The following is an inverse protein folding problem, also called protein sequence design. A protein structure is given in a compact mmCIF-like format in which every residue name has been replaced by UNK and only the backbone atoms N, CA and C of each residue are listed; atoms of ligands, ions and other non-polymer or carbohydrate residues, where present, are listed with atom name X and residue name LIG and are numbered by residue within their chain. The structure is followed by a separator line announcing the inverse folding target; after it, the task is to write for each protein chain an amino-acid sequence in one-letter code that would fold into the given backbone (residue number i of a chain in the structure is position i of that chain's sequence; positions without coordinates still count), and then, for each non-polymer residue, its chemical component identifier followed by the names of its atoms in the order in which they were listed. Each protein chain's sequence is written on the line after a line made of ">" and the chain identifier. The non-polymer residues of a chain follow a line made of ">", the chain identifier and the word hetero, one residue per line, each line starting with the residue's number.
data_IF_354743166372
#
_entry.id   IF_354743166372
#
_cell.length_a   1.000
_cell.length_b   1.000
_cell.length_c   1.000
_cell.angle_alpha   90.00
_cell.angle_beta   90.00
_cell.angle_gamma   90.00
#
_symmetry.space_group_name_H-M   'P 1'
#
loop_
_entity.id
_entity.type
_entity.pdbx_description
1 polymer ?
#
# COMPACT_ATOMS: atom_id res chain seq x y z
N UNK A 1 29.13 -1.53 17.87
CA UNK A 1 28.81 -2.07 16.32
C UNK A 1 27.55 -3.45 16.76
N UNK A 2 26.77 -3.77 16.91
CA UNK A 2 26.00 -5.04 17.90
C UNK A 2 26.07 -5.97 16.21
N UNK A 3 27.07 -6.46 16.11
CA UNK A 3 27.33 -7.86 14.94
C UNK A 3 25.77 -8.83 15.42
N UNK A 4 25.08 -8.31 14.67
CA UNK A 4 23.73 -8.91 14.34
C UNK A 4 23.65 -9.60 13.24
N UNK A 5 23.72 -10.44 13.27
CA UNK A 5 23.53 -11.33 11.33
C UNK A 5 22.12 -10.46 10.56
N UNK A 6 22.62 -10.42 9.55
CA UNK A 6 20.91 -9.97 8.66
C UNK A 6 20.08 -10.69 9.09
N UNK A 7 18.74 -10.36 9.02
CA UNK A 7 18.08 -11.07 9.13
C UNK A 7 17.32 -12.31 7.52
N UNK A 8 17.32 -13.27 7.59
CA UNK A 8 16.93 -13.90 6.21
C UNK A 8 15.72 -12.91 5.46
N UNK A 9 15.62 -12.76 4.40
CA UNK A 9 15.02 -12.78 3.04
C UNK A 9 13.56 -13.57 3.69
N UNK A 10 12.45 -13.59 3.23
CA UNK A 10 11.43 -14.32 3.11
C UNK A 10 9.99 -14.25 1.71
N UNK A 11 9.80 -15.45 1.83
CA UNK A 11 8.62 -15.36 0.98
C UNK A 11 7.57 -16.44 1.59
N UNK A 12 6.54 -16.09 0.91
CA UNK A 12 5.38 -17.36 1.33
C UNK A 12 5.41 -18.63 1.41
N UNK A 13 4.90 -19.68 2.47
CA UNK A 13 5.07 -20.80 2.79
C UNK A 13 4.35 -21.64 1.98
N UNK A 14 3.44 -21.62 1.65
CA UNK A 14 2.34 -21.56 0.71
C UNK A 14 1.69 -20.89 -0.35
N UNK A 15 1.33 -20.74 -1.43
CA UNK A 15 0.27 -20.22 -1.99
C UNK A 15 -1.06 -20.05 -1.54
N UNK A 16 -1.52 -18.66 -2.16
CA UNK A 16 -3.28 -18.28 -1.71
C UNK A 16 -3.56 -17.95 -2.88
N UNK A 17 -5.20 -17.79 -2.46
CA UNK A 17 -5.88 -17.38 -3.78
C UNK A 17 -6.72 -16.14 -3.05
N UNK A 18 -7.22 -15.34 -3.95
CA UNK A 18 -8.72 -14.02 -3.50
C UNK A 18 -9.10 -13.26 -4.84
N UNK A 19 -10.34 -13.88 -4.53
CA UNK A 19 -10.83 -12.92 -5.51
C UNK A 19 -11.78 -12.01 -4.76
N UNK A 20 -12.43 -10.93 -5.77
CA UNK A 20 -13.11 -9.77 -5.37
C UNK A 20 -13.34 -8.83 -6.47
N UNK A 21 -14.26 -7.92 -6.33
CA UNK A 21 -14.41 -6.55 -7.55
C UNK A 21 -13.28 -5.57 -7.05
N UNK A 22 -12.96 -4.98 -7.61
CA UNK A 22 -12.08 -3.51 -7.66
C UNK A 22 -12.66 -2.54 -7.45
N UNK A 23 -12.65 -1.44 -6.86
CA UNK A 23 -12.79 0.23 -6.41
C UNK A 23 -12.93 0.85 -7.54
N UNK A 24 -12.56 0.89 -8.22
CA UNK A 24 -12.37 1.87 -9.15
C UNK A 24 -13.19 1.49 -10.55
N UNK A 25 -12.90 -0.09 -10.74
CA UNK A 25 -13.21 -0.92 -12.39
C UNK A 25 -14.95 -1.16 -11.56
N UNK A 26 -14.87 -1.87 -10.71
CA UNK A 26 -15.67 -2.38 -10.60
C UNK A 26 -16.19 -3.98 -11.32
N UNK A 27 -14.95 -4.44 -11.69
CA UNK A 27 -13.97 -5.88 -12.36
C UNK A 27 -14.14 -6.59 -11.33
N UNK A 28 -14.35 -8.11 -11.92
CA UNK A 28 -14.09 -8.51 -10.78
C UNK A 28 -12.77 -9.28 -11.12
N UNK A 29 -11.76 -9.68 -10.11
CA UNK A 29 -10.59 -10.42 -10.57
C UNK A 29 -10.05 -11.56 -9.44
N UNK A 30 -9.45 -12.08 -10.45
CA UNK A 30 -8.61 -13.70 -9.25
C UNK A 30 -7.36 -13.07 -9.09
N UNK A 31 -6.66 -13.33 -8.33
CA UNK A 31 -5.39 -12.72 -7.50
C UNK A 31 -4.67 -13.98 -7.04
N UNK A 32 -3.32 -14.71 -7.40
CA UNK A 32 -2.71 -15.66 -6.89
C UNK A 32 -1.25 -15.19 -6.29
N UNK A 33 -0.98 -15.28 -5.19
CA UNK A 33 0.30 -15.17 -4.82
C UNK A 33 0.68 -16.38 -4.25
N UNK A 34 2.08 -16.41 -4.98
CA UNK A 34 2.81 -17.89 -4.83
C UNK A 34 4.36 -17.43 -4.32
N UNK A 35 5.28 -17.94 -3.62
CA UNK A 35 6.38 -18.16 -3.06
C UNK A 35 7.26 -17.54 -4.36
N UNK A 36 8.32 -16.75 -3.83
CA UNK A 36 9.20 -16.60 -5.31
C UNK A 36 10.51 -17.20 -4.56
N UNK A 37 11.80 -17.01 -5.26
CA UNK A 37 13.08 -17.06 -5.03
C UNK A 37 13.78 -15.95 -4.33
N UNK A 38 14.73 -15.69 -3.60
CA UNK A 38 15.93 -14.66 -2.82
C UNK A 38 15.88 -13.82 -4.32
N UNK A 39 15.79 -12.40 -3.99
CA UNK A 39 15.99 -11.15 -4.81
C UNK A 39 14.94 -10.71 -5.86
N UNK A 40 13.67 -11.81 -5.65
CA UNK A 40 12.68 -11.59 -6.85
C UNK A 40 12.20 -9.78 -6.51
N UNK A 41 12.49 -9.68 -5.62
CA UNK A 41 10.79 -8.57 -4.74
C UNK A 41 9.90 -9.15 -4.90
N UNK A 42 8.62 -8.54 -5.00
CA UNK A 42 7.44 -8.53 -5.41
C UNK A 42 7.34 -8.37 -6.82
N UNK A 43 6.73 -9.05 -7.76
CA UNK A 43 6.51 -9.47 -9.30
C UNK A 43 5.06 -9.59 -9.30
N UNK A 44 4.66 -8.15 -9.70
CA UNK A 44 3.06 -8.98 -10.44
C UNK A 44 3.18 -9.36 -12.01
N UNK A 45 2.25 -9.93 -12.10
CA UNK A 45 1.93 -10.82 -13.49
C UNK A 45 0.86 -10.87 -13.97
N UNK A 46 0.56 -10.09 -15.00
CA UNK A 46 -0.65 -9.60 -15.38
C UNK A 46 -1.09 -10.82 -16.58
N UNK A 47 -2.15 -11.85 -16.89
CA UNK A 47 -2.43 -12.16 -18.08
C UNK A 47 -3.46 -11.70 -19.01
N UNK A 48 -3.41 -11.10 -19.79
CA UNK A 48 -4.62 -10.57 -20.83
C UNK A 48 -5.13 -11.02 -21.75
N UNK A 49 -5.89 -10.72 -22.62
CA UNK A 49 -6.90 -11.56 -23.16
C UNK A 49 -6.16 -12.00 -24.06
N UNK A 50 -6.34 -13.25 -24.62
CA UNK A 50 -5.22 -13.83 -25.59
C UNK A 50 -4.12 -14.45 -25.22
N UNK A 51 -4.33 -14.32 -24.02
CA UNK A 51 -3.21 -15.39 -23.60
C UNK A 51 -1.63 -14.31 -23.64
N UNK A 52 -1.76 -13.41 -23.62
CA UNK A 52 -0.34 -12.50 -23.52
C UNK A 52 -0.25 -11.70 -21.95
N UNK A 53 1.05 -12.45 -21.55
CA UNK A 53 1.20 -12.30 -20.05
C UNK A 53 2.22 -10.95 -19.74
N UNK A 54 2.17 -9.97 -19.36
CA UNK A 54 3.16 -8.86 -18.83
C UNK A 54 3.58 -8.96 -16.96
N UNK A 55 4.67 -8.55 -16.84
CA UNK A 55 5.66 -8.56 -15.90
C UNK A 55 5.54 -7.19 -15.24
N UNK A 56 5.06 -7.10 -14.14
CA UNK A 56 6.09 -5.83 -13.92
C UNK A 56 5.93 -6.01 -12.21
N UNK A 57 7.62 -5.51 -11.71
CA UNK A 57 8.32 -5.21 -10.59
C UNK A 57 7.39 -4.31 -9.72
N UNK A 58 7.45 -4.32 -8.24
CA UNK A 58 7.04 -3.06 -7.51
C UNK A 58 8.51 -2.41 -7.65
N UNK A 59 8.00 -1.26 -8.00
CA UNK A 59 9.49 -0.37 -8.32
C UNK A 59 8.80 1.10 -8.00
N UNK A 60 9.46 1.86 -7.73
CA UNK A 60 8.78 3.58 -7.63
C UNK A 60 8.81 3.63 -9.13
N UNK A 61 9.64 3.20 -10.37
CA UNK A 61 9.78 3.55 -11.26
C UNK A 61 8.76 3.04 -12.24
N UNK A 62 8.02 2.63 -11.93
CA UNK A 62 7.09 1.41 -12.29
C UNK A 62 5.65 2.01 -12.23
N UNK A 63 5.94 3.14 -11.12
CA UNK A 63 4.37 3.82 -10.40
C UNK A 63 3.77 4.80 -11.57
N UNK A 64 2.48 4.99 -11.75
CA UNK A 64 2.12 6.10 -12.74
C UNK A 64 0.98 6.66 -11.80
N UNK A 65 0.57 7.67 -12.22
CA UNK A 65 -0.35 8.45 -10.52
C UNK A 65 -1.61 8.68 -11.13
N UNK A 66 -2.25 7.46 -10.40
CA UNK A 66 -3.85 7.50 -10.59
C UNK A 66 -4.87 8.25 -9.33
N UNK A 67 -6.13 8.47 -9.95
CA UNK A 67 -6.57 9.12 -8.78
C UNK A 67 -6.73 8.05 -7.41
N UNK A 68 -6.75 8.28 -6.47
CA UNK A 68 -7.01 7.31 -4.90
C UNK A 68 -7.02 5.95 -5.08
N UNK A 69 -5.80 5.81 -5.89
CA UNK A 69 -4.85 4.71 -5.60
C UNK A 69 -3.54 4.61 -5.90
N UNK A 70 -2.81 3.35 -6.05
CA UNK A 70 -1.81 3.35 -6.51
C UNK A 70 -1.74 2.13 -7.30
N UNK A 71 -0.75 2.94 -8.72
CA UNK A 71 -0.94 1.73 -9.87
C UNK A 71 0.95 1.53 -10.52
N UNK A 72 0.72 0.55 -10.89
CA UNK A 72 1.43 -0.02 -11.74
C UNK A 72 1.61 0.02 -13.14
N UNK A 73 2.84 0.15 -13.78
CA UNK A 73 2.45 0.45 -15.24
C UNK A 73 4.11 0.18 -16.00
N UNK A 74 4.32 -0.81 -17.04
CA UNK A 74 5.55 -1.06 -17.61
C UNK A 74 5.23 0.10 -18.54
N UNK A 75 5.95 1.03 -19.54
CA UNK A 75 6.19 1.83 -20.31
C UNK A 75 4.94 1.28 -21.55
N UNK A 76 5.11 0.36 -21.55
CA UNK A 76 4.05 -0.11 -23.11
C UNK A 76 3.44 -1.22 -22.38
N UNK A 77 2.93 -1.42 -21.01
CA UNK A 77 2.40 -2.50 -20.30
C UNK A 77 0.88 -2.04 -20.25
N UNK A 78 -0.31 -3.40 -19.93
CA UNK A 78 -1.24 -2.81 -19.49
C UNK A 78 -1.24 -2.38 -17.50
N UNK A 79 -1.79 -1.26 -17.22
CA UNK A 79 -2.11 -1.01 -16.34
C UNK A 79 -2.45 -1.76 -15.36
N UNK A 80 -1.90 -1.95 -13.77
CA UNK A 80 -2.45 -2.59 -12.64
C UNK A 80 -2.98 -1.50 -11.51
N UNK A 81 -3.73 -1.63 -10.99
CA UNK A 81 -4.84 -0.59 -10.04
C UNK A 81 -4.43 -1.49 -8.60
N UNK A 82 -4.72 -0.30 -7.56
CA UNK A 82 -4.93 -0.89 -6.16
C UNK A 82 -4.06 -1.98 -5.73
N UNK A 83 -2.96 -1.66 -5.88
CA UNK A 83 -1.78 -2.54 -5.03
C UNK A 83 -1.57 -2.36 -3.73
N UNK A 84 -1.69 -1.09 -3.23
CA UNK A 84 -1.11 -0.48 -2.13
C UNK A 84 -1.34 -1.72 -1.07
N UNK A 85 -2.94 -1.86 -0.79
CA UNK A 85 -3.36 -3.01 0.00
C UNK A 85 -2.24 -4.02 0.09
N UNK A 86 -2.16 -5.08 -0.73
CA UNK A 86 -1.34 -6.22 -0.62
C UNK A 86 0.28 -5.81 -0.31
N UNK A 87 0.64 -5.16 -1.36
CA UNK A 87 1.84 -3.71 -1.03
C UNK A 87 1.98 -3.90 0.61
N UNK A 88 1.42 -3.22 1.58
CA UNK A 88 1.45 -2.76 2.58
C UNK A 88 1.33 -4.13 3.25
N UNK A 89 0.32 -5.18 3.17
CA UNK A 89 0.05 -6.42 3.83
C UNK A 89 1.26 -7.62 3.90
N UNK A 90 2.15 -7.01 2.63
CA UNK A 90 3.35 -8.24 2.42
C UNK A 90 4.39 -7.72 3.08
N UNK A 91 4.94 -6.12 2.80
CA UNK A 91 6.37 -5.42 3.78
C UNK A 91 5.69 -5.61 5.08
N UNK A 92 4.72 -5.40 6.15
CA UNK A 92 4.30 -5.58 7.02
C UNK A 92 4.91 -6.63 7.87
N UNK A 93 4.00 -7.84 7.03
CA UNK A 93 4.31 -9.06 7.51
C UNK A 93 5.49 -10.01 7.18
N UNK A 94 6.42 -9.21 6.18
CA UNK A 94 7.88 -9.25 6.42
C UNK A 94 8.06 -10.22 5.38
N UNK A 95 7.10 -10.42 4.04
CA UNK A 95 7.29 -10.92 2.51
C UNK A 95 8.56 -9.69 1.80
N UNK A 96 9.68 -10.43 1.41
CA UNK A 96 10.24 -9.77 0.97
C UNK A 96 10.40 -10.14 -0.96
N UNK A 97 9.99 -11.31 -1.02
CA UNK A 97 9.06 -12.08 -2.56
C UNK A 97 8.54 -12.61 -2.70
N UNK A 98 7.50 -12.53 -3.35
CA UNK A 98 6.57 -13.01 -4.10
C UNK A 98 6.00 -12.76 -5.35
N UNK A 99 5.25 -13.91 -6.18
CA UNK A 99 4.97 -13.83 -7.43
C UNK A 99 3.18 -13.87 -7.37
N UNK A 100 2.81 -12.57 -7.71
CA UNK A 100 1.22 -11.96 -7.45
C UNK A 100 0.51 -12.46 -9.36
N UNK A 101 -0.34 -13.31 -9.41
CA UNK A 101 -0.78 -13.14 -10.38
C UNK A 101 -1.95 -12.87 -10.70
N UNK A 102 -2.38 -12.35 -11.63
CA UNK A 102 -4.07 -11.77 -12.15
C UNK A 102 -4.26 -11.45 -13.51
N UNK A 103 -5.62 -12.08 -13.73
CA UNK A 103 -6.20 -11.58 -14.69
C UNK A 103 -7.01 -9.93 -14.78
N UNK A 104 -7.22 -9.38 -14.14
CA UNK A 104 -7.39 -8.34 -13.45
C UNK A 104 -6.69 -7.14 -13.74
N UNK A 105 -7.40 -5.80 -14.04
CA UNK A 105 -6.62 -4.60 -14.01
C UNK A 105 -6.49 -3.66 -12.78
N UNK A 106 -7.29 -4.05 -11.74
CA UNK A 106 -7.48 -3.89 -10.25
C UNK A 106 -7.71 -5.37 -9.24
N UNK A 107 -6.93 -4.90 -8.33
CA UNK A 107 -6.66 -5.89 -7.49
C UNK A 107 -8.17 -6.01 -6.53
N UNK A 108 -8.63 -6.69 -5.61
CA UNK A 108 -9.71 -6.51 -5.36
C UNK A 108 -9.63 -5.78 -4.18
N UNK A 109 -11.14 -5.28 -3.75
CA UNK A 109 -10.74 -4.28 -2.91
C UNK A 109 -11.54 -4.53 -1.30
N UNK A 110 -12.23 -5.92 -1.19
CA UNK A 110 -12.38 -6.80 -0.38
C UNK A 110 -13.57 -5.86 0.14
N UNK A 111 -12.63 -5.44 1.76
CA UNK A 111 -14.05 -4.80 2.57
C UNK A 111 -13.64 -3.13 2.82
N UNK A 112 -12.40 -2.83 1.74
CA UNK A 112 -11.71 -1.59 2.06
C UNK A 112 -10.31 -1.55 2.85
N UNK A 113 -10.54 -2.25 3.18
CA UNK A 113 -9.09 -2.46 4.06
C UNK A 113 -7.91 -3.83 3.82
N UNK A 114 -7.04 -3.61 4.60
CA UNK A 114 -5.65 -4.70 4.54
C UNK A 114 -5.95 -5.74 5.39
N UNK A 115 -7.09 -5.79 6.02
CA UNK A 115 -7.17 -7.40 7.11
C UNK A 115 -7.38 -8.49 6.22
N UNK A 116 -8.03 -8.49 4.95
CA UNK A 116 -8.45 -9.89 4.36
C UNK A 116 -6.82 -10.43 3.74
N UNK A 117 -6.13 -9.15 3.42
CA UNK A 117 -4.95 -9.82 2.92
C UNK A 117 -3.67 -10.17 3.65
N UNK A 118 -4.03 -9.92 4.55
CA UNK A 118 -2.87 -10.34 6.10
C UNK A 118 -3.50 -11.66 6.32
N UNK A 119 -4.93 -11.64 7.05
CA UNK A 119 -5.38 -13.08 7.24
C UNK A 119 -4.44 -14.32 6.32
N UNK A 120 -4.92 -14.11 4.64
CA UNK A 120 -4.20 -14.93 3.66
C UNK A 120 -2.90 -14.95 3.81
N UNK A 121 -1.98 -13.65 3.91
CA UNK A 121 -0.83 -14.23 4.27
C UNK A 121 -0.53 -15.01 5.33
N UNK A 122 -1.18 -14.87 6.51
CA UNK A 122 -0.64 -15.25 7.89
C UNK A 122 -1.30 -16.50 7.89
N UNK A 123 -2.25 -17.49 7.21
CA UNK A 123 -2.72 -18.89 7.01
C UNK A 123 -1.86 -19.04 5.78
N UNK A 124 -1.21 -18.38 4.66
CA UNK A 124 -0.19 -19.13 3.71
C UNK A 124 1.23 -19.46 4.73
N UNK A 125 1.37 -18.63 5.79
CA UNK A 125 3.01 -18.99 6.15
C UNK A 125 3.71 -18.27 5.44
N UNK A 126 4.84 -17.60 6.86
CA UNK A 126 5.83 -17.23 6.29
C UNK A 126 7.38 -18.34 6.16
N UNK A 127 8.02 -18.05 4.89
CA UNK A 127 9.07 -19.33 4.89
C UNK A 127 10.49 -17.94 4.57
N UNK A 128 11.24 -18.44 5.29
CA UNK A 128 12.43 -17.98 4.89
C UNK A 128 13.42 -18.68 4.05
N UNK A 129 14.54 -17.53 3.26
CA UNK A 129 15.07 -17.70 2.21
C UNK A 129 16.54 -17.53 3.01
N UNK A 130 17.40 -18.50 2.04
CA UNK A 130 18.84 -18.32 2.50
C UNK A 130 19.79 -17.43 1.49
N UNK A 131 19.14 -16.52 2.02
CA UNK A 131 19.73 -14.85 1.76
C UNK A 131 19.79 -13.67 2.82
N UNK A 132 20.40 -13.06 2.68
CA UNK A 132 20.54 -12.07 3.67
C UNK A 132 19.41 -11.01 3.12
N UNK A 133 18.50 -10.19 4.08
CA UNK A 133 17.29 -9.31 3.47
C UNK A 133 18.10 -8.23 4.31
N UNK A 134 18.14 -7.09 3.02
CA UNK A 134 18.54 -5.62 2.59
C UNK A 134 17.72 -4.66 3.24
N UNK A 135 17.90 -4.05 4.20
CA UNK A 135 17.03 -2.63 4.52
C UNK A 135 17.91 -1.45 3.95
N UNK A 136 17.03 -0.31 3.47
CA UNK A 136 17.42 1.41 2.84
C UNK A 136 17.27 1.56 4.56
N UNK A 137 18.64 2.12 4.86
CA UNK A 137 18.86 2.47 6.11
C UNK A 137 18.81 4.37 5.54
N UNK A 138 18.06 4.89 5.78
CA UNK A 138 17.86 6.41 6.47
C UNK A 138 19.26 7.37 7.17
N UNK A 139 20.12 8.30 6.46
CA UNK A 139 20.76 8.67 6.23
C UNK A 139 20.89 10.26 7.27
N UNK A 140 19.66 10.68 6.07
CA UNK A 140 19.68 12.43 6.42
C UNK A 140 18.26 12.33 5.80
N UNK A 141 17.37 13.13 7.03
CA UNK A 141 16.04 13.67 6.56
C UNK A 141 16.05 14.03 5.07
N UNK A 142 14.87 13.53 4.17
CA UNK A 142 14.32 14.17 3.32
C UNK A 142 12.81 14.30 3.56
N UNK A 143 12.22 15.35 2.99
CA UNK A 143 10.94 15.98 3.14
C UNK A 143 10.39 16.62 1.68
N UNK A 144 8.84 16.13 1.15
CA UNK A 144 8.22 16.30 -0.03
C UNK A 144 7.16 17.40 1.03
N UNK A 145 6.80 18.36 0.57
CA UNK A 145 5.81 19.41 0.79
C UNK A 145 4.78 19.98 -0.57
N UNK A 146 3.59 20.08 -0.61
CA UNK A 146 2.75 20.83 -1.42
C UNK A 146 2.00 21.39 -0.45
N UNK A 147 1.81 22.58 -0.27
CA UNK A 147 0.69 23.24 0.68
C UNK A 147 0.74 22.81 2.05
N UNK A 148 -0.14 22.54 2.46
CA UNK A 148 -0.48 21.84 3.51
C UNK A 148 -0.04 20.25 3.89
N UNK A 149 -0.08 19.86 2.44
CA UNK A 149 0.27 18.45 2.99
C UNK A 149 1.74 18.01 2.93
N UNK A 150 2.29 17.11 3.55
CA UNK A 150 3.39 17.17 3.64
C UNK A 150 4.04 15.30 3.81
N UNK A 151 5.23 14.86 3.61
CA UNK A 151 5.87 13.93 3.85
C UNK A 151 7.24 13.87 4.36
N UNK A 152 8.04 13.33 5.81
CA UNK A 152 9.35 13.46 5.73
C UNK A 152 9.52 12.05 6.46
N UNK A 153 10.95 11.68 5.75
CA UNK A 153 11.67 10.44 6.50
C UNK A 153 13.22 10.77 6.77
N UNK A 154 13.01 10.67 8.51
CA UNK A 154 14.59 10.79 9.09
C UNK A 154 14.75 9.51 9.57
N UNK A 155 16.53 9.33 10.09
CA UNK A 155 16.89 8.22 10.64
C UNK A 155 16.12 8.08 12.15
N UNK A 156 15.66 6.28 12.06
CA UNK A 156 15.50 5.49 12.93
C UNK A 156 16.00 4.29 12.76
N UNK A 157 15.88 3.62 13.72
CA UNK A 157 16.42 1.78 13.48
C UNK A 157 15.24 0.95 13.43
N UNK A 158 14.66 0.70 12.16
CA UNK A 158 13.46 0.36 12.50
C UNK A 158 12.08 1.10 11.22
N UNK A 159 10.83 0.99 11.01
CA UNK A 159 9.97 2.11 10.49
C UNK A 159 9.00 2.48 11.42
N UNK A 160 8.81 3.32 11.92
CA UNK A 160 8.49 4.57 12.18
C UNK A 160 7.33 5.14 11.69
N UNK A 161 6.25 5.30 11.70
CA UNK A 161 4.76 6.49 11.37
C UNK A 161 4.65 7.38 12.41
N UNK A 162 4.06 8.24 12.21
CA UNK A 162 3.99 9.72 12.89
C UNK A 162 3.21 10.16 11.46
N UNK A 163 1.57 10.87 11.53
CA UNK A 163 0.60 11.02 11.14
C UNK A 163 -0.72 11.67 11.27
N UNK A 164 -1.08 12.73 10.63
CA UNK A 164 -2.52 13.50 11.25
C UNK A 164 -2.66 14.09 10.06
N UNK A 165 -4.42 14.22 10.37
CA UNK A 165 -5.48 13.86 9.22
C UNK A 165 -6.49 15.19 10.02
N UNK A 166 -7.06 16.36 9.34
CA UNK A 166 -8.10 17.07 9.76
C UNK A 166 -9.02 16.79 8.56
N UNK A 167 -10.27 15.85 9.16
CA UNK A 167 -11.24 16.60 7.67
C UNK A 167 -12.73 17.34 8.82
N UNK A 168 -12.68 18.17 8.17
CA UNK A 168 -14.41 18.84 8.49
C UNK A 168 -15.14 18.14 8.52
N UNK A 169 -15.38 18.66 10.67
CA UNK A 169 -16.26 17.88 11.11
C UNK A 169 -15.76 16.32 11.89
N UNK A 170 -14.86 16.64 11.55
CA UNK A 170 -14.45 14.57 12.15
C UNK A 170 -13.10 15.36 13.59
N UNK A 171 -12.59 16.76 13.91
CA UNK A 171 -11.12 17.42 14.32
C UNK A 171 -10.05 17.11 13.62
N UNK A 172 -9.16 17.01 14.12
CA UNK A 172 -7.70 16.38 13.88
C UNK A 172 -7.79 14.52 14.51
N UNK A 173 -7.19 14.00 13.62
CA UNK A 173 -6.64 12.64 14.02
C UNK A 173 -5.25 12.43 13.92
N UNK A 174 -4.85 11.54 14.70
CA UNK A 174 -3.20 11.16 14.88
C UNK A 174 -3.26 9.94 15.15
N UNK A 175 -2.12 9.23 14.53
CA UNK A 175 -1.22 7.96 15.06
C UNK A 175 0.16 8.23 15.09
N UNK A 176 0.52 7.59 16.11
CA UNK A 176 2.12 7.14 16.24
C UNK A 176 2.19 5.96 16.55
N UNK A 177 3.61 5.66 16.08
CA UNK A 177 4.27 4.16 16.54
C UNK A 177 5.19 3.53 15.50
N UNK A 178 5.74 2.75 16.16
CA UNK A 178 6.57 1.61 15.25
C UNK A 178 5.85 0.22 14.41
N UNK A 179 5.88 0.42 13.24
CA UNK A 179 5.26 -0.83 12.51
C UNK A 179 6.13 -2.23 12.47
N UNK A 180 5.13 -3.10 13.35
CA UNK A 180 5.30 -4.31 14.07
C UNK A 180 4.32 -5.19 12.86
N UNK A 181 4.77 -6.46 12.32
CA UNK A 181 3.75 -7.38 12.01
C UNK A 181 2.29 -7.24 12.82
N UNK A 182 2.70 -7.36 14.42
CA UNK A 182 1.53 -7.41 15.10
C UNK A 182 0.86 -6.20 15.33
N UNK A 183 1.62 -4.75 15.66
CA UNK A 183 0.49 -3.81 15.46
C UNK A 183 0.04 -3.37 13.92
N UNK A 184 0.97 -3.51 12.71
CA UNK A 184 -0.08 -3.65 11.67
C UNK A 184 -0.95 -4.15 11.25
N UNK A 185 -1.35 -5.63 11.98
CA UNK A 185 -2.50 -6.37 11.73
C UNK A 185 -3.38 -5.94 12.75
N UNK A 186 -3.24 -4.92 14.04
CA UNK A 186 -3.88 -5.04 14.97
C UNK A 186 -4.91 -3.54 14.75
N UNK A 187 -3.59 -2.81 14.29
CA UNK A 187 -3.53 -0.82 14.29
C UNK A 187 -4.08 -0.50 13.44
N UNK A 188 -3.60 -0.78 12.47
CA UNK A 188 -3.61 -0.76 10.82
C UNK A 188 -4.03 -1.46 9.31
N UNK A 189 -4.37 -2.58 9.49
CA UNK A 189 -4.49 -2.93 8.55
C UNK A 189 -6.42 -3.33 8.37
N UNK A 190 -7.05 -3.50 9.36
CA UNK A 190 -8.53 -3.00 9.60
C UNK A 190 -9.21 -2.01 9.28
N UNK A 191 -8.34 -0.49 8.95
CA UNK A 191 -8.53 0.59 8.26
C UNK A 191 -9.14 0.59 7.08
N UNK A 192 -10.39 0.83 7.17
CA UNK A 192 -11.12 0.72 5.59
C UNK A 192 -10.88 2.14 4.66
N UNK A 193 -10.73 2.14 3.61
CA UNK A 193 -10.48 3.15 2.63
C UNK A 193 -12.11 3.50 2.91
N UNK A 194 -11.79 5.20 2.78
CA UNK A 194 -12.63 6.45 2.88
C UNK A 194 -13.16 7.33 2.27
N UNK A 195 -14.25 8.01 2.02
CA UNK A 195 -14.38 9.30 1.10
C UNK A 195 -16.05 9.72 1.66
N UNK A 196 -15.77 11.02 1.42
CA UNK A 196 -17.05 11.97 1.59
C UNK A 196 -17.92 11.61 0.78
N UNK A 197 -19.01 11.00 1.18
CA UNK A 197 -20.17 10.53 0.31
C UNK A 197 -20.76 11.68 -0.31
N UNK A 198 -20.68 12.95 -0.26
CA UNK A 198 -21.30 14.49 -1.03
C UNK A 198 -20.14 14.09 -2.11
N UNK A 199 -18.89 13.67 -1.97
CA UNK A 199 -18.01 13.78 -3.41
C UNK A 199 -17.78 12.56 -4.03
N UNK A 200 -18.07 11.64 -3.40
CA UNK A 200 -17.95 10.01 -4.01
C UNK A 200 -19.52 10.00 -5.03
N UNK A 201 -20.35 10.53 -4.88
CA UNK A 201 -21.35 10.33 -5.44
C UNK A 201 -21.68 10.81 -6.81
N UNK A 202 -21.32 11.85 -6.94
CA UNK A 202 -20.72 13.08 -8.34
C UNK A 202 -19.50 12.37 -8.96
N UNK A 203 -18.74 12.07 -7.86
CA UNK A 203 -17.71 11.09 -9.08
C UNK A 203 -17.70 9.85 -9.43
N UNK A 204 -18.47 9.22 -8.82
CA UNK A 204 -19.18 8.26 -9.12
C UNK A 204 -20.08 8.18 -10.53
N UNK A 205 -20.80 9.18 -10.35
CA UNK A 205 -21.93 9.29 -12.02
C UNK A 205 -20.53 10.03 -13.02
N UNK A 206 -19.51 10.82 -12.68
CA UNK A 206 -19.13 10.97 -13.79
C UNK A 206 -18.36 9.54 -14.33
N UNK A 207 -17.80 8.85 -13.33
CA UNK A 207 -16.85 7.46 -13.89
C UNK A 207 -17.91 7.02 -14.74
N UNK A 208 -19.17 6.59 -14.47
CA UNK A 208 -20.37 5.89 -14.91
C UNK A 208 -20.26 6.86 -16.31
N UNK A 209 -20.86 7.87 -16.40
CA UNK A 209 -21.22 8.46 -17.91
C UNK A 209 -19.93 9.10 -18.97
N UNK A 210 -18.36 9.14 -17.77
CA UNK A 210 -17.27 9.23 -19.18
C UNK A 210 -16.74 8.27 -19.22
N UNK A 211 -17.35 6.53 -19.00
CA UNK A 211 -16.70 4.74 -18.79
C UNK A 211 -15.25 5.23 -18.14
N UNK A 212 -14.68 6.33 -17.47
CA UNK A 212 -13.71 6.27 -16.84
C UNK A 212 -13.81 5.22 -15.61
N UNK A 213 -12.52 4.47 -15.28
CA UNK A 213 -12.62 3.45 -14.10
C UNK A 213 -12.31 4.65 -12.95
N UNK A 214 -13.57 5.09 -12.17
CA UNK A 214 -13.60 5.83 -10.83
C UNK A 214 -14.84 5.57 -10.45
N UNK A 215 -14.24 5.08 -8.79
CA UNK A 215 -15.23 4.31 -7.99
C UNK A 215 -16.62 3.79 -7.94
N UNK A 216 -16.27 2.96 -9.09
CA UNK A 216 -17.59 2.06 -9.76
C UNK A 216 -17.80 1.08 -8.84
N UNK A 217 -17.13 0.79 -8.06
CA UNK A 217 -16.96 -0.81 -6.82
C UNK A 217 -17.20 0.06 -6.04
N UNK A 218 -17.17 1.39 -5.52
CA UNK A 218 -17.05 1.83 -3.83
C UNK A 218 -18.80 1.42 -3.27
N UNK A 219 -18.63 1.16 -2.41
CA UNK A 219 -20.72 1.32 -2.13
C UNK A 219 -19.77 1.27 -0.20
N UNK A 220 -20.62 0.43 1.01
CA UNK A 220 -20.44 1.34 2.41
C UNK A 220 -20.08 -0.33 2.59
N UNK A 221 -19.49 -1.77 1.89
CA UNK A 221 -19.09 -2.76 1.70
C UNK A 221 -17.81 -2.26 1.93
N UNK A 222 -17.10 -1.84 1.19
CA UNK A 222 -15.71 -1.66 0.56
C UNK A 222 -15.51 -0.01 0.68
N UNK A 223 -15.95 0.87 1.73
CA UNK A 223 -15.36 2.00 1.91
C UNK A 223 -15.99 2.93 3.36
N UNK A 224 -15.46 3.46 4.23
CA UNK A 224 -15.92 3.96 5.24
C UNK A 224 -16.61 5.29 4.60
N UNK A 225 -17.93 5.37 4.33
CA UNK A 225 -18.55 6.58 4.13
C UNK A 225 -18.40 7.56 4.63
N UNK A 226 -18.41 8.94 4.62
CA UNK A 226 -17.98 10.24 5.58
C UNK A 226 -19.77 11.13 4.93
N UNK A 227 -20.03 10.97 6.24
CA UNK A 227 -21.37 11.77 6.02
C UNK A 227 -21.54 12.99 7.63
N UNK A 228 -21.14 14.20 7.04
CA UNK A 228 -20.84 15.43 7.94
C UNK A 228 -20.12 14.95 9.15
N UNK A 229 -20.31 14.97 10.23
CA UNK A 229 -19.34 14.27 10.96
C UNK A 229 -18.96 13.25 11.86
N UNK A 230 -19.54 11.86 11.04
CA UNK A 230 -20.14 10.65 11.53
C UNK A 230 -19.67 10.01 9.73
N UNK A 231 -19.08 8.44 10.52
CA UNK A 231 -18.95 7.21 9.26
C UNK A 231 -20.11 7.12 9.53
N UNK A 232 -20.23 6.37 8.30
CA UNK A 232 -21.94 5.12 8.34
C UNK A 232 -21.40 3.78 8.76
N UNK A 233 -21.97 3.56 9.53
CA UNK A 233 -21.93 2.51 10.25
C UNK A 233 -20.69 2.65 11.58
N UNK A 234 -20.38 3.46 11.73
CA UNK A 234 -19.29 4.08 12.69
C UNK A 234 -17.52 3.39 12.08
N UNK A 235 -16.90 4.12 13.25
CA UNK A 235 -15.61 3.73 13.06
C UNK A 235 -14.87 2.41 13.34
N UNK A 236 -14.12 1.72 13.03
CA UNK A 236 -13.69 0.22 13.20
C UNK A 236 -12.49 0.23 14.28
N UNK A 237 -12.24 1.82 14.07
CA UNK A 237 -10.97 2.12 15.48
C UNK A 237 -10.97 3.59 15.26
N UNK A 238 -10.25 4.15 16.78
CA UNK A 238 -10.44 5.41 17.03
C UNK A 238 -9.68 5.91 15.59
N UNK A 239 -9.68 6.76 14.74
CA UNK A 239 -8.96 7.24 14.00
C UNK A 239 -8.82 6.85 12.81
N UNK A 240 -9.76 6.12 12.44
CA UNK A 240 -9.74 5.07 11.19
C UNK A 240 -9.01 5.76 9.84
N UNK A 241 -9.56 7.12 9.88
CA UNK A 241 -9.15 7.28 8.40
C UNK A 241 -8.12 7.99 8.44
N UNK A 242 -6.94 8.15 9.48
CA UNK A 242 -5.64 8.92 9.40
C UNK A 242 -5.03 7.01 9.38
N UNK A 243 -5.67 6.31 10.09
CA UNK A 243 -4.45 4.78 10.33
C UNK A 243 -4.73 3.87 8.92
N UNK A 244 -6.01 4.48 7.70
CA UNK A 244 -6.16 4.29 6.60
C UNK A 244 -4.87 4.86 5.50
N UNK A 245 -4.50 6.00 5.90
CA UNK A 245 -3.24 6.89 5.10
C UNK A 245 -2.58 6.30 5.67
N UNK A 246 -1.88 6.26 6.72
CA UNK A 246 -0.40 4.91 7.49
C UNK A 246 -0.51 3.85 6.63
N UNK A 247 -1.71 2.98 6.91
CA UNK A 247 -1.62 1.66 5.92
C UNK A 247 -1.52 2.24 4.62
N UNK A 248 -1.60 2.72 3.96
CA UNK A 248 -1.37 3.12 2.49
C UNK A 248 0.01 3.02 2.67
N UNK A 249 0.23 4.11 2.77
CA UNK A 249 1.69 4.74 2.92
C UNK A 249 2.99 3.60 3.29
N UNK A 250 2.78 2.40 4.13
CA UNK A 250 3.23 1.18 3.96
C UNK A 250 3.44 0.79 2.96
N UNK A 251 2.23 0.51 2.14
CA UNK A 251 2.35 0.04 0.97
C UNK A 251 3.15 0.95 -0.06
N UNK A 252 2.62 2.06 -0.29
CA UNK A 252 3.75 3.39 -1.10
C UNK A 252 4.90 3.36 -0.99
N UNK A 253 5.53 3.02 0.13
CA UNK A 253 6.96 3.00 0.78
C UNK A 253 8.02 1.67 0.14
N UNK A 254 7.08 0.18 0.59
CA UNK A 254 7.43 -0.72 -0.17
C UNK A 254 7.81 -0.64 -1.62
N UNK A 255 7.25 0.28 -2.56
CA UNK A 255 7.75 0.34 -3.70
C UNK A 255 9.08 1.19 -4.06
N UNK A 256 9.93 1.07 -2.62
CA UNK A 256 11.48 1.85 -2.74
C UNK A 256 11.98 0.24 -3.05
N UNK A 257 11.66 -0.99 -2.79
CA UNK A 257 11.87 -2.37 -3.10
C UNK A 257 12.64 -2.49 -2.28
N UNK A 258 12.79 -2.44 -1.35
CA UNK A 258 13.78 -2.76 -0.13
C UNK A 258 12.98 -2.32 1.13
N UNK A 259 12.57 -2.65 2.51
CA UNK A 259 12.40 -2.17 3.43
C UNK A 259 12.82 -1.04 3.80
N UNK A 260 11.99 -0.18 4.57
CA UNK A 260 12.78 1.46 4.54
C UNK A 260 13.14 0.91 6.58
N UNK A 261 14.45 1.52 7.00
CA UNK A 261 14.39 2.33 8.49
C UNK A 261 14.73 3.39 8.80
N UNK A 262 13.86 3.85 9.04
CA UNK A 262 13.41 5.05 9.26
C UNK A 262 11.61 5.91 9.88
N UNK A 263 11.90 6.98 10.10
CA UNK A 263 10.69 7.79 10.94
C UNK A 263 10.25 8.48 9.99
N UNK A 264 8.91 7.92 9.55
CA UNK A 264 8.35 8.83 8.85
C UNK A 264 7.31 9.48 9.19
N UNK A 265 6.96 11.25 9.48
CA UNK A 265 6.35 12.09 9.56
C UNK A 265 5.49 12.87 8.68
N UNK A 266 4.48 12.78 8.87
CA UNK A 266 3.36 13.29 7.35
C UNK A 266 1.94 14.37 8.19
N UNK A 267 1.61 14.72 7.07
CA UNK A 267 -0.01 15.42 7.10
C UNK A 267 -0.60 15.68 6.34
N UNK A 268 -2.03 15.10 6.16
CA UNK A 268 -2.71 15.12 5.35
C UNK A 268 -1.66 14.10 3.44
N UNK A 269 -1.60 13.32 4.20
CA UNK A 269 -0.31 12.11 3.02
C UNK A 269 -1.17 11.73 1.97
N UNK A 270 -1.02 11.02 0.95
CA UNK A 270 -1.64 10.47 0.25
C UNK A 270 -0.96 9.88 -1.02
N UNK A 271 -1.23 8.91 -1.87
CA UNK A 271 -0.03 8.42 -2.93
C UNK A 271 0.51 9.16 -3.52
N UNK A 272 0.22 10.15 -3.95
CA UNK A 272 1.00 11.27 -4.98
C UNK A 272 2.12 11.96 -3.70
N UNK A 273 1.83 12.31 -2.54
CA UNK A 273 2.61 12.81 -2.03
C UNK A 273 3.72 11.97 -1.22
N UNK A 274 3.06 10.18 -0.69
CA UNK A 274 4.07 9.46 -0.65
C UNK A 274 4.78 8.78 -1.82
N UNK A 275 4.22 8.68 -3.01
CA UNK A 275 5.48 8.42 -4.05
C UNK A 275 6.28 9.76 -4.30
N UNK A 276 5.90 11.10 -4.20
CA UNK A 276 7.22 12.04 -4.57
C UNK A 276 8.08 11.88 -3.35
N UNK A 277 7.36 11.65 -2.46
CA UNK A 277 8.80 11.29 -1.23
C UNK A 277 9.80 10.18 -1.48
N UNK A 278 9.25 9.21 -1.85
CA UNK A 278 10.10 8.01 -1.98
C UNK A 278 10.43 8.21 -3.60
N UNK A 279 10.50 8.97 -4.52
CA UNK A 279 11.16 9.14 -5.42
C UNK A 279 12.44 9.80 -5.29
N UNK A 280 12.13 11.26 -4.28
CA UNK A 280 13.10 12.10 -3.76
C UNK A 280 13.92 11.40 -2.91
N UNK A 281 13.69 10.63 -2.11
CA UNK A 281 15.06 9.57 -1.44
C UNK A 281 15.41 8.57 -2.27
N UNK A 282 14.87 7.95 -2.98
CA UNK A 282 15.80 7.04 -4.02
C UNK A 282 16.73 8.01 -4.67
N UNK A 283 16.28 9.34 -5.15
CA UNK A 283 17.76 9.78 -6.03
C UNK A 283 18.17 10.20 -5.10
N UNK A 284 18.46 10.70 -4.24
CA UNK A 284 19.27 11.18 -3.13
C UNK A 284 20.12 10.17 -2.95
N UNK A 285 21.02 9.72 -3.62
CA UNK A 285 21.18 8.39 -2.87
C UNK A 285 22.55 8.75 -1.81
N UNK A 286 22.90 9.79 -1.52
CA UNK A 286 23.82 10.11 -0.02
C UNK A 286 22.66 10.65 1.01
N UNK A 287 21.46 10.01 0.71
CA UNK A 287 20.46 10.01 2.18
C UNK A 287 19.78 8.84 2.48
N UNK A 288 20.83 7.87 2.33
CA UNK A 288 20.24 6.32 2.63
C UNK A 288 21.80 5.72 2.05
N UNK A 289 21.45 4.23 2.73
CA UNK A 289 22.40 3.48 2.52
C UNK A 289 21.64 2.03 2.64
N UNK A 290 22.33 0.39 1.52
CA UNK A 290 21.43 -0.34 1.28
C UNK A 290 22.15 -1.39 2.51
N UNK A 291 21.82 -1.45 3.49
CA UNK A 291 22.26 -2.70 4.55
C UNK A 291 21.79 -3.84 4.95
#
# INVERSE_FOLDING_TARGET
>A
MSGRAPEPQATLAAPFEAEGGGLHTAGHGHVRVSPAPADTGILFRRTLKGGRVVSVTADWRARVSQPLCTALKTPDGPLLRTVEHLLASLSALRIDNALVETDAEELPIFDGSAAPWCAAILEAGRRELDAPRRVIRVREPVEFRDGRRFLRVEPAEGLFLSGSLSLAHFGAMEWEGEVTPERFVAELAPSRSFGRLKWALPAKLYGLVTRKPLLRGASFRTTAALVGGRVVGGMRMPGEPVRHRLMDLVGDISLAGHPIHGRFTGAHIGHEVNHALVARLMERTEAWELV
#
